data_IF_936594809182
#
_entry.id   IF_936594809182
#
_cell.length_a   1.000
_cell.length_b   1.000
_cell.length_c   1.000
_cell.angle_alpha   90.00
_cell.angle_beta   90.00
_cell.angle_gamma   90.00
#
_symmetry.space_group_name_H-M   'P 1'
#
loop_
_entity.id
_entity.type
_entity.pdbx_description
1 polymer ?
#
# COMPACT_ATOMS: atom_id res chain seq x y z
N UNK A 1 13.56 -5.31 -1.52
CA UNK A 1 12.40 -6.19 -0.69
C UNK A 1 11.25 -5.46 -0.37
N UNK A 2 10.24 -5.99 -1.25
CA UNK A 2 8.43 -5.50 -1.15
C UNK A 2 8.26 -6.56 -0.26
N UNK A 3 7.63 -5.84 0.81
CA UNK A 3 6.51 -6.32 1.95
C UNK A 3 5.52 -5.46 2.20
N UNK A 4 4.25 -6.13 1.92
CA UNK A 4 3.02 -5.30 2.19
C UNK A 4 2.39 -6.81 3.36
N UNK A 5 1.74 -5.43 4.49
CA UNK A 5 0.79 -6.34 5.35
C UNK A 5 -0.80 -6.33 4.64
N UNK A 6 -1.61 -7.00 4.37
CA UNK A 6 -3.04 -6.67 4.05
C UNK A 6 -4.14 -6.82 5.57
N UNK A 7 -4.58 -5.59 5.87
CA UNK A 7 -5.38 -5.54 7.24
C UNK A 7 -4.68 -5.81 8.23
N UNK A 8 -3.47 -5.27 8.05
CA UNK A 8 -2.48 -5.81 9.47
C UNK A 8 -2.13 -7.26 9.85
N UNK A 9 -2.65 -8.52 9.58
CA UNK A 9 -2.51 -9.68 9.78
C UNK A 9 -2.26 -10.67 9.08
N UNK A 10 -2.07 -10.16 7.04
CA UNK A 10 -1.77 -11.07 6.36
C UNK A 10 -0.80 -10.44 5.91
N UNK A 11 0.48 -10.81 6.44
CA UNK A 11 1.86 -10.27 5.50
C UNK A 11 2.36 -11.06 4.60
N UNK A 12 3.03 -10.17 3.36
CA UNK A 12 3.06 -11.40 2.03
C UNK A 12 4.16 -11.21 2.12
N UNK A 13 5.99 -11.33 2.71
CA UNK A 13 7.26 -11.52 2.88
C UNK A 13 7.68 -11.79 1.80
N UNK A 14 7.12 -10.60 1.01
CA UNK A 14 8.26 -11.06 -0.22
C UNK A 14 7.81 -11.52 -1.55
N UNK A 15 6.41 -12.28 -1.16
CA UNK A 15 5.72 -12.88 -1.85
C UNK A 15 4.87 -12.27 -2.90
N UNK A 16 5.05 -11.07 -3.38
CA UNK A 16 3.91 -10.01 -3.83
C UNK A 16 5.14 -9.40 -4.35
N UNK A 17 4.83 -8.86 -5.87
CA UNK A 17 5.17 -7.93 -6.41
C UNK A 17 4.32 -6.75 -6.50
N UNK A 18 4.75 -5.58 -6.68
CA UNK A 18 3.84 -4.23 -6.57
C UNK A 18 4.32 -3.83 -7.65
N UNK A 19 3.89 -3.26 -8.73
CA UNK A 19 4.10 -2.43 -9.72
C UNK A 19 3.62 -1.05 -9.81
N UNK A 20 4.03 0.16 -9.70
CA UNK A 20 3.59 1.20 -9.94
C UNK A 20 3.45 1.82 -11.59
N UNK A 21 2.43 2.47 -11.45
CA UNK A 21 1.75 2.79 -12.56
C UNK A 21 1.51 4.62 -13.04
N UNK A 22 1.46 4.97 -13.52
CA UNK A 22 0.84 6.08 -13.72
C UNK A 22 -0.44 6.29 -13.08
N UNK A 23 -1.25 5.34 -13.51
CA UNK A 23 -2.39 5.61 -12.51
C UNK A 23 -3.30 4.75 -11.37
N UNK A 24 -1.65 4.28 -10.72
CA UNK A 24 -2.37 3.87 -9.26
C UNK A 24 -1.06 2.26 -9.14
N UNK A 25 -1.35 1.73 -8.60
CA UNK A 25 -0.71 0.03 -8.11
C UNK A 25 -1.67 -0.49 -8.33
N UNK A 26 -0.61 -1.63 -8.98
CA UNK A 26 -0.88 -3.34 -9.75
C UNK A 26 -0.04 -4.02 -8.38
N UNK A 27 -1.14 -4.78 -7.76
CA UNK A 27 -0.12 -5.76 -6.52
C UNK A 27 -0.57 -6.77 -7.61
N UNK A 28 0.78 -8.00 -7.40
CA UNK A 28 0.48 -9.44 -8.42
C UNK A 28 1.09 -9.95 -7.22
N UNK A 29 0.30 -10.79 -6.49
CA UNK A 29 1.42 -12.06 -5.99
C UNK A 29 1.60 -13.33 -6.53
N UNK A 30 2.63 -13.56 -6.54
CA UNK A 30 3.42 -14.71 -6.68
C UNK A 30 2.47 -15.68 -7.52
N UNK A 31 3.04 -16.57 -8.63
CA UNK A 31 1.92 -17.45 -9.52
C UNK A 31 1.63 -18.53 -8.81
N UNK A 32 2.41 -19.24 -7.68
CA UNK A 32 1.73 -20.16 -6.51
C UNK A 32 0.47 -20.01 -5.65
N UNK A 33 0.58 -18.57 -5.49
CA UNK A 33 -0.57 -18.16 -4.55
C UNK A 33 -1.66 -16.86 -5.61
N UNK A 34 -1.69 -17.13 -6.46
CA UNK A 34 -2.77 -16.81 -7.34
C UNK A 34 -3.72 -17.23 -7.33
N UNK A 35 -4.21 -18.85 -7.02
CA UNK A 35 -5.50 -19.01 -7.19
C UNK A 35 -6.41 -18.97 -6.06
N UNK A 36 -6.12 -18.31 -5.08
CA UNK A 36 -6.35 -18.29 -3.84
C UNK A 36 -6.53 -16.48 -3.92
N UNK A 37 -5.81 -15.82 -4.98
CA UNK A 37 -5.55 -14.23 -4.56
C UNK A 37 -5.00 -13.48 -6.05
N UNK A 38 -6.29 -13.21 -6.57
CA UNK A 38 -6.08 -12.79 -8.11
C UNK A 38 -5.14 -11.35 -7.74
N UNK A 39 -4.35 -11.08 -8.90
CA UNK A 39 -3.38 -9.79 -8.88
C UNK A 39 -5.02 -8.41 -8.60
N UNK A 40 -4.24 -7.69 -8.04
CA UNK A 40 -5.16 -6.25 -7.72
C UNK A 40 -4.80 -5.34 -8.32
N UNK A 41 -5.40 -4.11 -8.75
CA UNK A 41 -4.82 -2.87 -9.18
C UNK A 41 -5.67 -1.67 -8.19
N UNK A 42 -5.11 -1.05 -7.44
CA UNK A 42 -5.34 0.10 -6.69
C UNK A 42 -5.45 1.41 -7.38
N UNK A 43 -6.08 2.47 -7.79
CA UNK A 43 -6.05 3.35 -8.23
C UNK A 43 -5.89 4.66 -7.27
N UNK A 44 -5.13 5.18 -7.71
CA UNK A 44 -4.63 6.63 -6.77
C UNK A 44 -5.41 6.90 -6.46
N UNK A 45 -7.22 7.71 -7.09
CA UNK A 45 -7.51 8.62 -7.36
C UNK A 45 -8.75 8.36 -5.86
N UNK A 46 -8.61 6.88 -6.04
CA UNK A 46 -9.48 6.06 -4.88
C UNK A 46 -8.38 5.93 -3.54
N UNK A 47 -7.33 5.99 -3.25
CA UNK A 47 -6.38 5.89 -2.06
C UNK A 47 -6.30 6.56 -1.17
N UNK A 48 -6.81 6.44 -0.20
CA UNK A 48 -6.21 7.50 1.05
C UNK A 48 -4.78 7.13 1.46
N UNK A 49 -3.79 7.74 2.21
CA UNK A 49 -2.86 7.68 2.47
C UNK A 49 -2.88 7.85 4.27
N UNK A 50 -2.31 7.18 4.99
CA UNK A 50 -1.74 7.93 6.46
C UNK A 50 -0.50 7.18 6.71
N UNK A 51 0.49 8.31 7.36
CA UNK A 51 1.48 8.13 8.44
C UNK A 51 1.66 7.79 9.17
N UNK A 52 2.30 6.27 9.39
CA UNK A 52 2.23 5.95 11.15
C UNK A 52 3.42 5.21 11.18
N UNK A 53 3.88 5.06 12.37
CA UNK A 53 5.01 4.64 13.11
C UNK A 53 4.98 3.04 14.04
N UNK A 54 5.23 2.13 13.79
CA UNK A 54 5.09 0.83 14.53
C UNK A 54 6.03 0.21 14.98
N UNK A 55 6.53 -0.05 15.87
CA UNK A 55 7.83 -0.89 16.28
C UNK A 55 9.07 -0.08 16.36
N UNK A 56 9.09 1.47 15.92
CA UNK A 56 10.09 1.96 15.28
C UNK A 56 10.03 1.78 13.72
N UNK A 57 9.36 1.10 13.05
CA UNK A 57 9.21 1.40 11.38
C UNK A 57 8.31 1.97 11.28
N UNK A 58 8.71 3.11 10.30
CA UNK A 58 7.73 3.88 9.79
C UNK A 58 6.85 3.11 8.40
N UNK A 59 5.98 3.49 8.55
CA UNK A 59 4.79 2.81 7.50
C UNK A 59 3.66 3.48 6.99
N UNK A 60 3.37 3.32 5.93
CA UNK A 60 2.38 4.38 5.09
C UNK A 60 1.42 3.36 4.84
N UNK A 61 0.55 3.47 5.57
CA UNK A 61 -0.95 2.87 5.48
C UNK A 61 -2.37 3.52 4.37
N UNK A 62 -1.47 2.79 3.38
CA UNK A 62 -3.50 3.19 2.26
C UNK A 62 -4.19 2.15 2.33
N UNK A 63 -6.00 3.13 2.37
CA UNK A 63 -6.87 2.92 2.48
C UNK A 63 -7.64 3.20 1.24
N UNK A 64 -8.65 2.40 0.46
CA UNK A 64 -9.82 2.52 -0.30
C UNK A 64 -10.50 3.49 0.24
N UNK A 65 -11.58 4.52 -0.47
CA UNK A 65 -12.33 5.61 -0.46
C UNK A 65 -13.36 4.35 -0.38
N UNK A 66 -13.99 3.49 -1.40
CA UNK A 66 -14.88 2.64 -1.70
C UNK A 66 -14.94 1.62 -0.54
N UNK A 67 -13.94 1.19 0.07
CA UNK A 67 -13.64 0.07 0.85
C UNK A 67 -13.02 0.48 2.30
N UNK A 68 -13.14 1.39 3.18
CA UNK A 68 -11.80 2.03 3.92
C UNK A 68 -11.48 0.84 5.31
N UNK A 69 -12.74 -0.33 5.16
CA UNK A 69 -12.60 -0.98 5.47
C UNK A 69 -10.90 -2.33 5.45
N UNK A 70 -10.26 -2.21 4.30
CA UNK A 70 -9.49 -2.69 3.84
C UNK A 70 -7.98 -1.56 4.13
N UNK A 71 -7.30 -2.12 5.28
CA UNK A 71 -5.78 -1.07 5.04
C UNK A 71 -4.53 -1.95 4.84
N UNK A 72 -3.88 -1.38 3.86
CA UNK A 72 -2.76 -2.21 3.03
C UNK A 72 -1.00 -0.70 3.11
N UNK A 73 -0.92 -2.02 4.19
CA UNK A 73 0.08 -1.21 4.97
C UNK A 73 1.85 -1.23 3.78
N UNK A 74 1.87 -0.52 3.51
CA UNK A 74 3.37 -0.18 2.71
C UNK A 74 4.38 0.28 4.14
N UNK A 75 5.61 -0.19 3.67
CA UNK A 75 7.18 0.20 4.32
C UNK A 75 7.51 1.64 3.70
N UNK A 76 7.40 2.60 4.57
CA UNK A 76 7.83 4.18 4.18
C UNK A 76 9.12 4.18 3.48
N UNK A 77 10.17 3.47 3.50
CA UNK A 77 11.14 3.32 2.63
C UNK A 77 10.50 2.74 1.32
N UNK A 78 9.69 1.88 0.99
CA UNK A 78 9.42 1.21 -0.61
C UNK A 78 8.54 2.83 -0.55
N UNK A 79 7.74 3.08 -0.19
CA UNK A 79 7.01 4.37 -0.81
C UNK A 79 7.53 5.24 -1.46
N UNK A 80 8.94 5.76 -0.93
CA UNK A 80 9.81 7.08 -0.92
C UNK A 80 10.54 6.21 -2.72
N UNK A 81 10.48 5.09 -2.22
CA UNK A 81 11.40 4.79 -3.71
C UNK A 81 10.30 4.47 -4.89
N UNK A 82 8.98 4.11 -4.49
CA UNK A 82 8.02 4.83 -5.56
C UNK A 82 8.09 6.22 -6.18
N UNK A 83 7.85 6.84 -4.98
CA UNK A 83 7.70 8.44 -5.44
C UNK A 83 8.82 8.88 -6.30
N UNK A 84 10.14 8.22 -5.72
CA UNK A 84 11.34 8.88 -7.12
C UNK A 84 11.28 8.20 -8.30
N UNK A 85 10.29 6.80 -8.69
CA UNK A 85 9.81 6.23 -9.59
C UNK A 85 8.95 6.73 -10.36
N UNK A 86 7.42 7.40 -9.74
CA UNK A 86 6.69 7.59 -10.30
C UNK A 86 6.69 9.26 -9.86
N UNK A 87 6.74 9.50 -9.36
CA UNK A 87 7.14 10.87 -9.42
C UNK A 87 5.92 11.72 -8.04
N UNK A 88 5.49 12.54 -8.14
CA UNK A 88 4.29 13.12 -6.84
C UNK A 88 3.22 12.84 -7.66
N UNK A 89 2.59 12.00 -7.70
CA UNK A 89 1.44 11.18 -8.07
C UNK A 89 0.81 10.18 -6.60
N UNK A 90 1.52 10.40 -5.56
CA UNK A 90 1.46 9.40 -4.34
C UNK A 90 0.16 10.29 -3.65
N UNK A 91 -1.22 9.38 -3.31
CA UNK A 91 -1.99 10.09 -3.01
C UNK A 91 -1.72 10.79 -1.84
N UNK A 92 -2.83 12.19 -1.61
CA UNK A 92 -2.59 13.36 -0.59
C UNK A 92 -3.05 12.40 0.59
N UNK A 93 -2.15 12.94 1.54
CA UNK A 93 -2.20 12.12 3.15
C UNK A 93 -3.17 12.92 3.45
N UNK A 94 -4.40 11.86 4.34
CA UNK A 94 -5.51 11.90 4.88
C UNK A 94 -4.89 12.73 6.27
N UNK A 95 -5.15 13.94 6.39
CA UNK A 95 -4.58 14.60 8.00
C UNK A 95 -5.67 13.98 8.43
N UNK A 96 -5.13 12.95 9.49
CA UNK A 96 -5.62 12.34 10.62
C UNK A 96 -5.58 13.45 11.82
N UNK A 97 -6.68 14.15 11.44
CA UNK A 97 -6.94 14.74 13.37
C UNK A 97 -6.80 13.60 13.89
N UNK A 98 -5.89 14.14 14.97
CA UNK A 98 -5.58 12.75 16.25
C UNK A 98 -6.69 12.88 16.92
N UNK A 99 -7.43 12.23 16.57
CA UNK A 99 -8.97 12.23 17.82
C UNK A 99 -8.05 11.06 18.68
N UNK A 100 -8.39 11.98 20.33
CA UNK A 100 -8.33 11.93 21.67
C UNK A 100 -6.87 10.92 21.86
#
# INVERSE_FOLDING_TARGET
MQSVSLRGWCGYNNCITIEATAKGLKIAPWFIMRPGHPPLFLPFDEMTSISRTMLGVGLEQVRMKQDPGVSIDFRRTFVESLRQEIGDVWPEQADVETGV
#
